data_IF_094379706108
#
_entry.id   IF_094379706108
#
_cell.length_a   1.000
_cell.length_b   1.000
_cell.length_c   1.000
_cell.angle_alpha   90.00
_cell.angle_beta   90.00
_cell.angle_gamma   90.00
#
_symmetry.space_group_name_H-M   'P 1'
#
loop_
_entity.id
_entity.type
_entity.pdbx_description
1 polymer ?
#
# COMPACT_ATOMS: atom_id res chain seq x y z
N UNK A 1 -20.76 -19.82 16.55
CA UNK A 1 -21.65 -20.05 15.57
C UNK A 1 -23.06 -18.23 15.87
N UNK A 2 -22.91 -17.73 16.01
CA UNK A 2 -23.49 -16.12 16.70
C UNK A 2 -23.32 -14.98 15.72
N UNK A 3 -23.22 -15.18 14.06
CA UNK A 3 -22.64 -13.46 13.33
C UNK A 3 -23.61 -13.36 12.85
N UNK A 4 -24.82 -14.04 12.52
CA UNK A 4 -26.17 -14.34 11.77
C UNK A 4 -27.42 -12.82 12.46
N UNK A 5 -26.98 -13.13 13.50
CA UNK A 5 -27.87 -11.79 14.26
C UNK A 5 -28.38 -10.53 14.00
N UNK A 6 -26.90 -9.95 13.04
CA UNK A 6 -27.26 -8.36 12.97
C UNK A 6 -26.94 -7.88 10.90
N UNK A 7 -26.45 -8.78 10.65
CA UNK A 7 -26.39 -8.63 8.81
C UNK A 7 -26.45 -10.09 8.36
N UNK A 8 -27.39 -9.48 7.19
CA UNK A 8 -28.11 -10.96 6.50
C UNK A 8 -26.73 -11.63 5.27
N UNK A 9 -27.08 -12.72 5.12
CA UNK A 9 -25.79 -13.60 4.61
C UNK A 9 -25.45 -13.01 3.67
N UNK A 10 -26.42 -12.22 2.67
CA UNK A 10 -25.91 -11.39 1.12
C UNK A 10 -25.05 -10.37 1.63
N UNK A 11 -25.28 -9.64 2.66
CA UNK A 11 -24.81 -8.71 2.94
C UNK A 11 -22.81 -9.13 2.83
N UNK A 12 -23.14 -10.15 3.77
CA UNK A 12 -21.47 -10.98 4.07
C UNK A 12 -21.05 -11.33 2.59
N UNK A 13 -21.77 -11.98 2.16
CA UNK A 13 -21.00 -11.99 0.84
C UNK A 13 -20.47 -10.60 -0.16
N UNK A 14 -21.35 -9.61 -0.03
CA UNK A 14 -21.14 -8.57 -0.66
C UNK A 14 -19.67 -7.39 -0.18
N UNK A 15 -19.60 -7.71 1.36
CA UNK A 15 -18.74 -6.88 2.01
C UNK A 15 -17.26 -7.74 1.76
N UNK A 16 -17.22 -9.28 1.23
CA UNK A 16 -16.21 -10.04 1.51
C UNK A 16 -15.77 -10.22 0.03
N UNK A 17 -16.94 -9.88 -0.62
CA UNK A 17 -16.14 -9.33 -2.08
C UNK A 17 -15.16 -7.92 -2.58
N UNK A 18 -16.37 -7.23 -1.84
CA UNK A 18 -15.84 -5.23 -2.22
C UNK A 18 -14.42 -5.33 -1.59
N UNK A 19 -14.33 -5.68 -0.70
CA UNK A 19 -13.30 -5.19 0.28
C UNK A 19 -12.13 -6.89 -0.33
N UNK A 20 -12.72 -7.34 -0.25
CA UNK A 20 -11.52 -8.53 -0.98
C UNK A 20 -11.15 -8.37 -2.47
N UNK A 21 -11.60 -7.75 -3.80
CA UNK A 21 -11.28 -6.92 -4.42
C UNK A 21 -10.24 -5.69 -4.64
N UNK A 22 -10.77 -4.78 -3.19
CA UNK A 22 -9.68 -3.67 -3.33
C UNK A 22 -8.89 -4.16 -2.00
N UNK A 23 -8.29 -5.25 -1.56
CA UNK A 23 -7.52 -5.27 -0.96
C UNK A 23 -6.69 -6.31 -1.14
N UNK A 24 -6.95 -7.75 -1.96
CA UNK A 24 -6.66 -9.02 -2.20
C UNK A 24 -5.81 -8.66 -3.83
N UNK A 25 -4.81 -9.52 -3.69
CA UNK A 25 -3.85 -9.71 -4.95
C UNK A 25 -4.67 -11.03 -6.01
N UNK A 26 -4.32 -10.86 -6.86
CA UNK A 26 -5.05 -12.06 -7.76
C UNK A 26 -4.89 -13.39 -7.29
N UNK A 27 -3.95 -14.16 -7.04
CA UNK A 27 -3.77 -15.49 -6.22
C UNK A 27 -4.45 -15.66 -4.42
N UNK A 28 -4.42 -14.20 -4.05
CA UNK A 28 -5.18 -14.11 -2.53
C UNK A 28 -6.96 -14.44 -3.23
N UNK A 29 -7.08 -13.48 -4.32
CA UNK A 29 -9.05 -13.68 -4.83
C UNK A 29 -9.36 -15.12 -4.91
N UNK A 30 -8.56 -15.86 -5.70
CA UNK A 30 -8.80 -17.05 -6.35
C UNK A 30 -8.50 -18.43 -4.87
N UNK A 31 -7.66 -18.15 -3.31
CA UNK A 31 -7.56 -18.81 -2.69
C UNK A 31 -8.92 -18.14 -1.49
N UNK A 32 -8.62 -17.06 -1.15
CA UNK A 32 -9.70 -16.40 -0.49
C UNK A 32 -11.11 -16.08 -0.66
N UNK A 33 -11.59 -15.92 -1.61
CA UNK A 33 -12.79 -16.18 -2.18
C UNK A 33 -13.59 -16.95 -2.97
N UNK A 34 -12.76 -17.36 -4.34
CA UNK A 34 -13.57 -18.23 -5.07
C UNK A 34 -13.57 -19.96 -4.55
N UNK A 35 -12.15 -20.37 -4.20
CA UNK A 35 -11.40 -21.49 -3.48
C UNK A 35 -12.19 -21.91 -2.37
N UNK A 36 -12.68 -20.40 -1.39
CA UNK A 36 -12.98 -20.77 -0.26
C UNK A 36 -14.38 -21.60 0.38
N UNK A 37 -14.81 -22.92 0.77
CA UNK A 37 -15.62 -23.47 1.09
C UNK A 37 -16.51 -22.92 2.05
N UNK A 38 -15.97 -21.98 2.80
CA UNK A 38 -17.23 -21.16 3.99
C UNK A 38 -17.61 -19.95 3.23
N UNK A 39 -17.26 -19.53 2.16
CA UNK A 39 -17.57 -18.37 1.60
C UNK A 39 -18.44 -18.47 0.24
N UNK A 40 -18.51 -19.87 0.04
CA UNK A 40 -19.18 -20.25 -1.46
C UNK A 40 -20.84 -20.17 -1.26
N UNK A 41 -21.26 -20.84 0.07
CA UNK A 41 -23.05 -20.93 0.27
C UNK A 41 -23.01 -19.70 0.20
N UNK A 42 -22.55 -18.65 0.85
CA UNK A 42 -23.19 -17.13 0.68
C UNK A 42 -22.92 -16.24 -0.57
N UNK A 43 -21.69 -16.98 -1.37
CA UNK A 43 -21.70 -16.19 -2.81
C UNK A 43 -22.64 -17.48 -3.82
N UNK A 44 -23.44 -18.56 -3.27
CA UNK A 44 -24.52 -19.10 -4.44
C UNK A 44 -25.55 -18.17 -3.71
N UNK A 45 -26.01 -17.00 -3.12
CA UNK A 45 -26.97 -16.53 -3.00
C UNK A 45 -26.87 -14.92 -3.92
N UNK A 46 -26.03 -14.46 -4.20
CA UNK A 46 -26.06 -13.26 -4.92
C UNK A 46 -24.73 -13.66 -6.15
N UNK A 47 -25.37 -14.74 -7.20
CA UNK A 47 -24.48 -14.83 -8.06
C UNK A 47 -23.24 -14.42 -8.99
N UNK A 48 -23.76 -12.88 -9.15
CA UNK A 48 -23.26 -11.28 -10.03
C UNK A 48 -22.35 -11.15 -9.12
N UNK A 49 -21.74 -11.57 -7.70
CA UNK A 49 -20.62 -11.01 -6.79
C UNK A 49 -19.50 -11.89 -7.33
N UNK A 50 -19.82 -13.28 -7.67
CA UNK A 50 -19.01 -14.27 -8.08
C UNK A 50 -18.42 -13.95 -9.45
N UNK A 51 -19.57 -13.31 -10.35
CA UNK A 51 -19.11 -13.29 -11.67
C UNK A 51 -18.51 -12.07 -11.91
N UNK A 52 -18.47 -11.00 -11.28
CA UNK A 52 -17.20 -9.85 -10.70
C UNK A 52 -16.30 -10.35 -10.51
N UNK A 53 -16.02 -10.95 -9.74
CA UNK A 53 -14.54 -11.56 -9.03
C UNK A 53 -14.09 -12.56 -9.73
N UNK A 54 -14.96 -13.33 -10.87
CA UNK A 54 -14.31 -14.06 -12.24
C UNK A 54 -13.54 -13.37 -13.08
N UNK A 55 -14.56 -12.02 -13.31
CA UNK A 55 -13.74 -11.46 -14.44
C UNK A 55 -12.55 -10.56 -13.80
N UNK A 56 -12.49 -10.21 -12.82
CA UNK A 56 -11.07 -9.82 -12.32
C UNK A 56 -10.22 -10.81 -11.87
N UNK A 57 -10.27 -11.52 -11.45
CA UNK A 57 -9.06 -12.66 -11.60
C UNK A 57 -9.07 -13.34 -13.04
N UNK A 58 -9.79 -13.06 -14.16
CA UNK A 58 -9.28 -13.56 -15.75
C UNK A 58 -9.33 -12.16 -16.41
N UNK A 59 -8.61 -11.06 -15.79
CA UNK A 59 -7.92 -9.98 -16.54
C UNK A 59 -8.87 -9.27 -17.23
N UNK A 60 -10.46 -9.76 -17.30
CA UNK A 60 -11.44 -9.12 -17.95
C UNK A 60 -12.05 -8.09 -17.41
N UNK A 61 -11.52 -6.95 -17.49
CA UNK A 61 -11.23 -5.83 -16.58
C UNK A 61 -12.06 -4.97 -16.48
N UNK A 62 -12.70 -4.86 -17.92
CA UNK A 62 -14.12 -3.75 -18.57
C UNK A 62 -15.27 -4.77 -17.69
N UNK A 63 -15.84 -5.79 -18.09
CA UNK A 63 -16.58 -6.74 -17.83
C UNK A 63 -16.69 -6.31 -16.11
N UNK A 64 -15.54 -6.46 -15.72
CA UNK A 64 -15.81 -6.39 -14.05
C UNK A 64 -16.07 -4.99 -13.49
N UNK A 65 -15.74 -3.98 -14.46
CA UNK A 65 -16.07 -2.69 -13.72
C UNK A 65 -17.37 -2.45 -14.32
N UNK A 66 -18.08 -2.63 -15.05
CA UNK A 66 -18.84 -2.65 -15.82
C UNK A 66 -20.43 -3.20 -15.39
N UNK A 67 -19.48 -4.56 -14.92
CA UNK A 67 -20.93 -5.08 -13.78
C UNK A 67 -20.96 -4.05 -12.27
N UNK A 68 -19.50 -4.06 -11.68
CA UNK A 68 -19.55 -3.39 -10.35
C UNK A 68 -20.01 -2.29 -10.54
N UNK A 69 -20.04 -1.36 -11.54
CA UNK A 69 -21.09 0.27 -11.99
C UNK A 69 -22.83 0.05 -11.87
N UNK A 70 -22.51 -1.26 -12.55
CA UNK A 70 -24.73 -1.42 -12.46
C UNK A 70 -24.66 -1.75 -11.37
N UNK A 71 -23.84 -2.23 -9.89
CA UNK A 71 -24.47 -2.63 -8.59
C UNK A 71 -23.98 -1.36 -7.56
N UNK A 72 -23.39 -0.26 -7.78
CA UNK A 72 -22.64 0.70 -7.36
C UNK A 72 -23.78 1.38 -6.73
N UNK A 73 -24.78 2.26 -7.28
CA UNK A 73 -26.02 2.18 -6.83
C UNK A 73 -26.55 1.82 -5.22
N UNK A 74 -26.42 0.33 -5.39
CA UNK A 74 -27.34 -0.85 -4.69
C UNK A 74 -26.14 -0.49 -3.10
N UNK A 75 -25.07 -0.45 -3.33
CA UNK A 75 -24.11 -0.41 -2.64
C UNK A 75 -23.82 1.22 -1.49
N UNK A 76 -24.28 2.07 -2.86
CA UNK A 76 -24.63 3.46 -2.04
C UNK A 76 -26.01 3.84 -0.92
N UNK A 77 -26.85 2.74 -0.92
CA UNK A 77 -27.72 2.26 -0.07
C UNK A 77 -27.28 1.95 1.34
N UNK A 78 -26.29 1.20 0.93
CA UNK A 78 -25.82 0.46 2.39
C UNK A 78 -25.52 1.68 3.27
N UNK A 79 -26.11 0.65 4.53
CA UNK A 79 -25.59 1.56 5.84
C UNK A 79 -24.25 1.69 6.56
N UNK A 80 -23.84 0.44 6.15
CA UNK A 80 -22.56 0.15 6.47
C UNK A 80 -21.07 0.80 5.44
N UNK A 81 -21.62 0.21 4.49
CA UNK A 81 -20.46 0.73 3.48
C UNK A 81 -20.74 2.13 2.61
N UNK A 82 -21.78 2.79 2.29
CA UNK A 82 -22.18 4.05 1.84
C UNK A 82 -20.52 4.59 2.04
N UNK A 83 -20.07 4.82 3.03
CA UNK A 83 -19.57 5.56 3.46
C UNK A 83 -18.00 5.63 2.70
N UNK A 84 -17.68 3.82 2.40
CA UNK A 84 -16.96 3.61 1.88
C UNK A 84 -16.93 3.28 0.64
N UNK A 85 -17.64 3.18 -0.26
CA UNK A 85 -17.86 2.86 -1.53
C UNK A 85 -17.05 3.53 -2.23
N UNK A 86 -16.93 4.58 -2.35
CA UNK A 86 -15.73 5.42 -3.23
C UNK A 86 -14.75 5.07 -2.76
N UNK A 87 -14.13 4.88 -2.19
CA UNK A 87 -12.66 4.63 -1.75
C UNK A 87 -12.47 3.10 -1.82
N UNK A 88 -13.44 2.46 -2.10
CA UNK A 88 -13.22 1.12 -2.23
C UNK A 88 -12.89 0.94 -3.74
N UNK A 89 -14.24 1.41 -4.36
CA UNK A 89 -14.07 1.38 -6.23
C UNK A 89 -12.71 2.29 -6.62
N UNK A 90 -12.53 3.08 -5.91
CA UNK A 90 -11.03 3.96 -6.11
C UNK A 90 -10.42 3.18 -6.20
N UNK A 91 -9.74 2.28 -4.91
CA UNK A 91 -8.77 1.02 -4.61
C UNK A 91 -8.89 0.02 -5.94
N UNK A 92 -10.06 -0.54 -6.02
CA UNK A 92 -10.36 -1.52 -7.35
C UNK A 92 -9.72 -1.19 -8.49
N UNK A 93 -10.31 0.03 -8.76
CA UNK A 93 -9.78 0.60 -10.21
C UNK A 93 -8.07 0.63 -9.91
N UNK A 94 -7.31 1.14 -9.36
CA UNK A 94 -5.92 1.37 -9.04
C UNK A 94 -5.46 0.18 -9.02
N UNK A 95 -5.88 -0.97 -8.31
CA UNK A 95 -5.40 -2.54 -8.15
C UNK A 95 -5.93 -3.44 -10.04
N UNK A 96 -6.74 -3.09 -10.16
CA UNK A 96 -7.37 -2.97 -11.32
C UNK A 96 -5.97 -2.97 -12.64
N UNK A 97 -5.58 -1.26 -12.64
CA UNK A 97 -4.51 -0.96 -13.73
C UNK A 97 -3.25 -1.65 -13.16
N UNK A 98 -2.87 -2.04 -11.76
CA UNK A 98 -1.81 -2.56 -11.35
C UNK A 98 -1.53 -4.26 -11.88
N UNK A 99 -2.52 -4.57 -11.76
CA UNK A 99 -2.88 -6.08 -12.04
C UNK A 99 -2.89 -6.49 -13.54
N UNK A 100 -3.45 -5.47 -14.38
CA UNK A 100 -3.17 -5.07 -15.96
C UNK A 100 -1.43 -5.53 -16.21
N UNK A 101 -1.32 -4.11 -15.74
CA UNK A 101 0.03 -3.98 -16.14
C UNK A 101 1.29 -4.71 -15.86
N UNK A 102 1.20 -5.45 -14.43
CA UNK A 102 1.98 -6.60 -13.85
C UNK A 102 2.77 -7.51 -14.98
N UNK A 103 2.49 -8.08 -15.96
CA UNK A 103 3.01 -9.01 -17.40
C UNK A 103 3.72 -8.05 -18.30
N UNK A 104 3.61 -6.62 -18.26
CA UNK A 104 4.22 -5.90 -19.44
C UNK A 104 5.42 -5.19 -19.04
N UNK A 105 6.32 -5.24 -19.40
CA UNK A 105 7.46 -4.04 -19.77
C UNK A 105 7.22 -2.85 -20.20
N UNK A 106 5.91 -2.66 -21.32
CA UNK A 106 5.73 -1.46 -22.10
C UNK A 106 4.19 -1.64 -22.22
N UNK A 107 3.59 -0.97 -22.21
CA UNK A 107 2.26 -0.48 -22.98
C UNK A 107 1.52 0.63 -23.55
N UNK A 108 0.93 0.39 -24.50
CA UNK A 108 0.00 1.99 -24.96
C UNK A 108 -0.61 2.21 -24.06
N UNK A 109 -1.19 3.41 -23.81
CA UNK A 109 -2.14 4.47 -23.02
C UNK A 109 -3.82 4.00 -23.51
N UNK A 110 -3.49 3.43 -25.44
CA UNK A 110 -4.80 3.99 -25.32
C UNK A 110 -5.25 1.85 -25.68
N UNK A 111 -4.28 1.32 -25.87
CA UNK A 111 -4.82 0.07 -25.51
C UNK A 111 -4.88 -0.46 -24.39
N UNK A 112 -4.43 0.39 -23.49
CA UNK A 112 -4.99 -0.17 -21.92
C UNK A 112 -5.77 0.86 -21.69
N UNK A 113 -6.72 1.61 -22.32
CA UNK A 113 -7.82 2.64 -21.90
C UNK A 113 -9.20 1.68 -22.56
N UNK A 114 -9.19 1.09 -23.88
CA UNK A 114 -9.63 0.28 -24.87
C UNK A 114 -10.06 -0.82 -23.69
N UNK A 115 -9.19 -2.04 -23.27
CA UNK A 115 -9.19 -3.22 -22.81
C UNK A 115 -9.92 -2.60 -21.11
N UNK A 116 -10.03 -1.20 -20.69
CA UNK A 116 -10.72 -1.16 -19.63
C UNK A 116 -12.42 -0.20 -19.91
N UNK A 117 -12.14 -0.36 -21.12
CA UNK A 117 -13.36 0.71 -21.67
C UNK A 117 -14.00 2.43 -20.98
N UNK A 118 -12.41 2.96 -20.87
CA UNK A 118 -12.21 4.42 -20.49
C UNK A 118 -11.66 5.13 -21.88
N UNK A 119 -11.52 6.54 -21.59
CA UNK A 119 -11.26 7.39 -22.30
C UNK A 119 -9.70 7.37 -21.90
N UNK A 120 -9.19 7.76 -23.13
CA UNK A 120 -7.43 7.63 -22.53
C UNK A 120 -6.73 8.85 -21.70
N UNK A 121 -7.80 9.89 -21.71
CA UNK A 121 -7.33 10.92 -20.81
C UNK A 121 -7.52 10.36 -19.39
N UNK A 122 -8.41 9.79 -18.78
CA UNK A 122 -9.04 9.08 -17.78
C UNK A 122 -7.82 8.03 -17.42
N UNK A 123 -7.81 7.39 -18.45
CA UNK A 123 -6.52 6.44 -18.54
C UNK A 123 -5.29 7.06 -17.90
N UNK A 124 -4.81 8.06 -18.45
CA UNK A 124 -3.29 8.86 -18.18
C UNK A 124 -3.50 9.27 -17.02
N UNK A 125 -4.62 9.98 -16.41
CA UNK A 125 -4.82 11.12 -15.20
C UNK A 125 -4.95 9.80 -13.74
N UNK A 126 -5.71 8.60 -13.96
CA UNK A 126 -5.55 7.64 -13.12
C UNK A 126 -3.70 6.69 -13.18
N UNK A 127 -3.16 6.44 -14.27
CA UNK A 127 -1.95 6.15 -14.37
C UNK A 127 -0.99 6.87 -13.62
N UNK A 128 -0.90 8.33 -14.21
CA UNK A 128 -0.41 9.39 -13.10
C UNK A 128 -0.52 9.51 -11.86
N UNK A 129 -1.95 9.38 -11.27
CA UNK A 129 -2.05 9.16 -9.47
C UNK A 129 -1.09 7.60 -9.32
N UNK A 130 -1.17 6.79 -9.88
CA UNK A 130 -0.81 5.84 -9.31
C UNK A 130 0.67 5.33 -9.07
N UNK A 131 1.54 6.27 -10.20
CA UNK A 131 2.90 6.48 -10.42
C UNK A 131 3.17 7.97 -9.65
N UNK A 132 2.47 8.75 -9.38
CA UNK A 132 2.80 9.41 -8.11
C UNK A 132 2.63 9.72 -6.46
N UNK A 133 1.45 8.59 -6.18
CA UNK A 133 1.72 7.50 -5.38
C UNK A 133 2.88 6.49 -5.17
N UNK A 134 3.31 6.05 -6.15
CA UNK A 134 4.63 5.14 -5.67
C UNK A 134 3.93 4.01 -5.91
N UNK A 135 3.09 3.33 -5.61
CA UNK A 135 2.27 1.93 -6.06
C UNK A 135 2.75 1.56 -7.41
N UNK A 136 2.95 2.38 -8.32
CA UNK A 136 3.09 1.89 -9.45
C UNK A 136 4.54 2.33 -9.95
N UNK A 137 5.63 1.46 -10.31
CA UNK A 137 6.96 1.48 -10.30
C UNK A 137 7.11 1.73 -11.98
N UNK A 138 6.35 2.71 -12.78
CA UNK A 138 6.50 2.95 -14.03
C UNK A 138 7.00 4.17 -14.55
N UNK A 139 7.10 4.30 -15.69
CA UNK A 139 7.22 5.95 -15.93
C UNK A 139 6.40 6.08 -17.42
N UNK A 140 5.89 7.19 -17.01
CA UNK A 140 4.74 7.97 -18.58
C UNK A 140 5.82 8.59 -19.56
N UNK A 141 5.66 8.02 -20.82
CA UNK A 141 6.12 8.92 -21.75
C UNK A 141 4.36 9.43 -22.67
N UNK A 142 4.43 10.78 -22.32
CA UNK A 142 3.48 11.61 -23.10
C UNK A 142 4.02 11.42 -24.44
N UNK A 143 4.60 11.47 -25.14
CA UNK A 143 5.14 11.88 -26.40
C UNK A 143 4.42 10.65 -27.25
N UNK A 144 4.97 9.24 -26.83
CA UNK A 144 4.37 8.22 -27.35
C UNK A 144 3.17 7.71 -27.25
N UNK A 145 2.58 8.12 -25.70
CA UNK A 145 1.29 7.74 -24.99
C UNK A 145 1.79 6.24 -24.78
N UNK A 146 3.14 5.57 -23.91
CA UNK A 146 3.51 4.40 -23.25
C UNK A 146 4.21 4.87 -22.03
N UNK A 147 3.25 3.75 -21.28
CA UNK A 147 3.85 3.49 -19.92
C UNK A 147 5.14 2.22 -20.21
N UNK A 148 6.09 2.84 -19.36
CA UNK A 148 7.18 2.08 -19.57
C UNK A 148 7.24 1.44 -18.14
N UNK A 149 7.63 0.33 -18.12
CA UNK A 149 7.97 -0.38 -16.55
C UNK A 149 9.37 -0.10 -16.08
N UNK A 150 10.13 1.21 -14.94
CA UNK A 150 11.04 1.10 -14.27
C UNK A 150 12.02 -0.03 -13.63
N UNK A 151 12.15 -1.18 -14.58
CA UNK A 151 13.08 -2.22 -13.98
C UNK A 151 14.28 -1.80 -13.60
N UNK A 152 14.48 -1.02 -12.84
CA UNK A 152 16.05 -0.59 -12.11
C UNK A 152 16.67 -2.40 -11.68
N UNK A 153 17.76 -2.07 -12.06
CA UNK A 153 18.97 -3.17 -11.75
C UNK A 153 19.33 -3.21 -10.24
N UNK A 154 18.77 -4.29 -9.75
CA UNK A 154 19.00 -4.39 -8.21
C UNK A 154 20.19 -4.17 -8.42
N UNK A 155 21.51 -4.45 -8.52
CA UNK A 155 23.14 -3.94 -8.53
C UNK A 155 23.07 -2.45 -8.21
N UNK A 156 22.58 -1.85 -8.94
CA UNK A 156 22.25 -0.18 -8.99
C UNK A 156 21.64 0.51 -7.44
N UNK A 157 20.63 -0.41 -7.36
CA UNK A 157 19.66 0.12 -6.24
C UNK A 157 20.80 -0.70 -5.21
N UNK A 158 21.34 -1.64 -5.02
CA UNK A 158 22.04 -1.57 -4.07
C UNK A 158 23.30 -1.15 -3.18
N UNK A 159 24.22 -0.65 -4.53
CA UNK A 159 25.50 0.31 -4.59
C UNK A 159 25.09 1.07 -4.05
N UNK A 160 23.95 2.10 -4.88
CA UNK A 160 23.16 3.95 -4.31
C UNK A 160 23.33 3.51 -2.84
N UNK A 161 22.21 2.69 -2.27
CA UNK A 161 21.81 2.54 -1.47
C UNK A 161 22.94 2.80 0.24
N UNK A 162 24.11 1.70 -0.30
CA UNK A 162 25.64 1.30 0.44
C UNK A 162 25.86 2.58 0.49
N UNK A 163 25.80 3.60 -0.75
CA UNK A 163 26.53 5.00 -1.00
C UNK A 163 25.98 5.66 -0.01
N UNK A 164 24.70 6.12 0.06
CA UNK A 164 24.02 6.75 0.91
C UNK A 164 24.03 6.26 2.24
N UNK A 165 23.84 5.08 2.99
CA UNK A 165 24.31 4.90 4.20
C UNK A 165 25.71 5.12 4.58
N UNK A 166 26.55 4.85 3.75
CA UNK A 166 28.01 5.24 4.19
C UNK A 166 28.28 6.89 3.96
N UNK A 167 27.28 7.75 3.23
CA UNK A 167 27.52 8.96 3.86
C UNK A 167 27.18 9.54 5.24
N UNK A 168 26.22 8.68 5.34
CA UNK A 168 24.80 9.19 6.89
C UNK A 168 26.12 8.36 7.89
N UNK A 169 26.55 7.31 7.84
CA UNK A 169 27.46 6.63 8.94
C UNK A 169 28.91 7.42 9.16
N UNK A 170 29.51 8.25 7.99
CA UNK A 170 30.29 9.03 7.77
C UNK A 170 30.19 10.72 9.13
N UNK A 171 28.73 10.78 8.63
CA UNK A 171 28.75 12.36 9.00
C UNK A 171 28.28 11.90 10.85
N UNK A 172 27.33 10.49 10.94
CA UNK A 172 27.48 10.07 12.11
C UNK A 172 28.62 10.31 13.08
N UNK A 173 29.89 9.46 12.67
CA UNK A 173 31.19 9.74 12.95
C UNK A 173 31.82 10.54 13.08
N UNK A 174 31.92 11.69 12.47
CA UNK A 174 32.25 12.72 13.08
C UNK A 174 31.27 13.68 14.25
N UNK A 175 30.10 13.79 13.80
CA UNK A 175 29.68 14.12 14.92
C UNK A 175 29.44 13.57 16.39
N UNK A 176 29.85 12.32 16.08
CA UNK A 176 30.42 11.38 17.63
C UNK A 176 31.73 11.77 17.73
N UNK A 177 32.32 12.06 17.13
CA UNK A 177 33.86 12.74 17.35
C UNK A 177 34.28 14.18 17.91
N UNK A 178 33.39 14.60 17.17
CA UNK A 178 33.11 16.33 17.99
C UNK A 178 32.89 15.96 19.46
N UNK A 179 31.77 15.52 19.33
CA UNK A 179 30.92 14.88 20.99
C UNK A 179 32.06 14.87 22.04
N UNK A 180 32.73 13.28 21.65
CA UNK A 180 33.97 13.07 22.65
C UNK A 180 34.40 14.12 22.83
N UNK A 181 35.12 14.71 22.08
CA UNK A 181 36.10 15.64 22.07
C UNK A 181 35.60 17.17 23.00
N UNK A 182 33.82 17.38 22.94
CA UNK A 182 33.50 18.40 23.76
C UNK A 182 33.42 18.11 24.68
N UNK A 183 32.70 16.29 25.18
CA UNK A 183 32.89 15.67 26.58
C UNK A 183 34.71 15.86 27.39
N UNK A 184 35.55 16.03 26.39
CA UNK A 184 36.88 15.76 27.27
C UNK A 184 37.87 16.90 27.43
N UNK A 185 36.78 17.87 26.98
CA UNK A 185 37.16 19.43 27.05
C UNK A 185 36.52 19.79 28.43
N UNK A 186 35.62 19.39 29.11
CA UNK A 186 34.00 19.93 29.57
C UNK A 186 33.21 20.85 28.92
N UNK A 187 33.01 21.02 27.92
CA UNK A 187 32.09 21.58 27.39
C UNK A 187 30.91 20.70 27.56
N UNK A 188 30.38 20.74 28.45
CA UNK A 188 29.10 20.19 28.91
C UNK A 188 27.88 21.08 28.88
N UNK A 189 26.78 21.14 28.01
CA UNK A 189 25.58 21.93 28.40
C UNK A 189 24.87 21.50 29.80
N UNK A 190 25.18 22.51 30.94
CA UNK A 190 24.18 21.95 32.31
C UNK A 190 23.37 22.28 31.76
N UNK A 191 21.98 21.27 32.32
CA UNK A 191 20.77 21.43 31.85
C UNK A 191 20.40 23.03 32.94
N UNK A 192 19.69 23.79 32.23
CA UNK A 192 19.29 25.15 32.70
C UNK A 192 18.12 24.49 34.21
N UNK A 193 18.68 25.67 34.86
CA UNK A 193 17.81 24.99 36.40
C UNK A 193 16.82 25.65 36.15
N UNK A 194 15.39 24.82 36.19
CA UNK A 194 13.96 24.97 36.11
C UNK A 194 14.08 25.71 37.78
N UNK A 195 13.57 27.11 37.96
CA UNK A 195 13.05 27.85 38.94
C UNK A 195 12.16 26.97 39.58
N UNK A 196 12.17 26.22 40.38
CA UNK A 196 11.03 25.54 40.86
C UNK A 196 11.43 24.74 42.19
N UNK A 197 10.97 25.06 43.13
CA UNK A 197 12.10 24.24 44.46
C UNK A 197 11.62 22.70 44.92
N UNK A 198 12.74 21.64 45.43
CA UNK A 198 11.93 20.74 46.25
C UNK A 198 12.59 19.64 46.08
N UNK A 199 13.83 19.39 47.13
CA UNK A 199 14.18 17.86 47.77
C UNK A 199 14.76 16.82 46.88
N UNK A 200 15.79 16.49 47.45
CA UNK A 200 17.20 15.86 46.61
C UNK A 200 16.98 14.12 46.84
N UNK A 201 17.43 13.75 45.76
CA UNK A 201 17.77 12.70 45.34
C UNK A 201 19.09 12.34 44.88
N UNK A 202 20.40 12.35 45.49
CA UNK A 202 21.51 11.91 44.66
C UNK A 202 20.91 10.51 44.11
N UNK A 203 21.34 11.05 42.41
CA UNK A 203 21.75 9.82 41.72
C UNK A 203 23.13 9.29 41.79
N UNK A 204 23.79 8.76 42.62
CA UNK A 204 25.13 8.07 42.11
C UNK A 204 25.25 7.76 40.97
N UNK A 205 25.94 8.54 39.87
CA UNK A 205 26.73 8.00 38.65
C UNK A 205 27.74 7.15 39.15
N UNK A 206 27.28 5.49 39.00
CA UNK A 206 28.41 4.45 39.63
C UNK A 206 29.07 4.24 38.04
N UNK A 207 30.67 4.51 38.77
CA UNK A 207 31.33 4.69 37.75
C UNK A 207 32.15 3.00 37.76
N UNK A 208 32.24 1.95 36.65
CA UNK A 208 33.47 0.85 36.68
C UNK A 208 32.06 -0.60 35.87
N UNK A 209 32.74 -0.41 34.66
CA UNK A 209 32.75 -1.43 34.27
C UNK A 209 33.90 -1.76 32.96
N UNK A 210 35.26 -2.32 33.30
CA UNK A 210 35.93 -2.91 32.90
C UNK A 210 36.16 -4.03 32.42
N UNK A 211 35.50 -4.59 31.43
CA UNK A 211 35.42 -6.08 30.40
C UNK A 211 36.49 -6.01 29.79
N UNK A 212 37.59 -6.83 30.82
CA UNK A 212 38.32 -7.12 30.09
C UNK A 212 38.62 -8.73 29.10
N UNK A 213 39.13 -8.52 28.32
CA UNK A 213 39.33 -9.98 27.04
C UNK A 213 39.46 -10.94 27.79
N UNK A 214 38.70 -12.38 27.70
CA UNK A 214 39.43 -13.51 27.45
C UNK A 214 39.14 -13.92 26.26
#
# INVERSE_FOLDING_TARGET
MYFLQFIPAADVALYAVITGLACFSRSALRSRVLANTNLRPFLDLEPYLRDIVRAFHDSQFKTGLELLAKYEACLLLDIHLAHHVKALVHSIRLGAIQAYFAPFASVSLSRMAAAFGWHEDYMQAAVAELVGSGMLKARIDSAKGVLVARMQDPRVETSKNALDEGKKMQKRAVANHLRMKLMQNDLVVKPARRSGGGRDQQLQYDDRSTTQVD
#
